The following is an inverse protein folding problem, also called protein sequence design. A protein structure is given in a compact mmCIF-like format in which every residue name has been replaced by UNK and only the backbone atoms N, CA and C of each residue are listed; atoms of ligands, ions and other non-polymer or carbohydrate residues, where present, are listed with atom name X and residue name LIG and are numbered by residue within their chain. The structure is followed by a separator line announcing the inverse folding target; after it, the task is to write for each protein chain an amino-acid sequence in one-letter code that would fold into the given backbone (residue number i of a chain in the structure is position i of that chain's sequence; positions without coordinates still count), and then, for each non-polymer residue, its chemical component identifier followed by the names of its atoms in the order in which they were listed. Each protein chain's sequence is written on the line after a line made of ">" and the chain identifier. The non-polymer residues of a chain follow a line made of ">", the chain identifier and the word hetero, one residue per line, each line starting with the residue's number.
data_IF_735111701015
#
_entry.id   IF_735111701015
#
_cell.length_a   1.000
_cell.length_b   1.000
_cell.length_c   1.000
_cell.angle_alpha   90.00
_cell.angle_beta   90.00
_cell.angle_gamma   90.00
#
_symmetry.space_group_name_H-M   'P 1'
#
loop_
_entity.id
_entity.type
_entity.pdbx_description
1 polymer ?
#
# COMPACT_ATOMS: atom_id res chain seq x y z
N UNK A 1 -36.70 50.13 3.83
CA UNK A 1 -36.43 51.23 4.95
C UNK A 1 -36.98 50.94 6.55
N UNK A 2 -35.53 50.71 7.08
CA UNK A 2 -34.91 50.89 8.22
C UNK A 2 -35.97 51.95 8.81
N UNK A 3 -35.92 51.35 10.33
CA UNK A 3 -35.50 52.09 11.35
C UNK A 3 -36.70 52.30 12.55
N UNK A 4 -36.89 52.08 13.80
CA UNK A 4 -36.66 53.19 14.68
C UNK A 4 -37.13 52.45 16.02
N UNK A 5 -36.08 52.60 16.71
CA UNK A 5 -35.88 53.08 18.71
C UNK A 5 -36.98 52.50 19.62
N UNK A 6 -36.03 52.11 20.89
CA UNK A 6 -36.35 52.10 22.25
C UNK A 6 -37.22 51.18 22.91
N UNK A 7 -36.78 51.02 23.88
CA UNK A 7 -36.63 51.14 25.10
C UNK A 7 -35.71 50.43 26.13
N UNK A 8 -34.85 51.05 26.52
CA UNK A 8 -33.96 50.28 28.13
C UNK A 8 -35.07 49.90 29.35
N UNK A 9 -34.18 48.59 29.83
CA UNK A 9 -34.58 48.46 31.62
C UNK A 9 -33.90 47.16 31.83
N UNK A 10 -32.85 48.19 32.53
CA UNK A 10 -31.57 47.15 33.51
C UNK A 10 -32.33 46.73 34.40
N UNK A 11 -32.80 45.63 35.10
CA UNK A 11 -32.60 45.13 36.86
C UNK A 11 -32.02 43.98 36.80
N UNK A 12 -31.74 44.13 38.07
CA UNK A 12 -30.26 42.80 38.15
C UNK A 12 -31.51 42.48 39.26
N UNK A 13 -31.47 40.55 39.16
CA UNK A 13 -32.07 40.21 40.52
C UNK A 13 -31.48 38.68 40.46
N UNK A 14 -30.96 38.57 41.47
CA UNK A 14 -29.79 36.95 42.14
C UNK A 14 -30.79 36.04 42.19
N UNK A 15 -30.08 34.83 42.34
CA UNK A 15 -31.44 33.40 43.40
C UNK A 15 -32.11 33.10 42.28
N UNK A 16 -31.84 31.88 41.91
CA UNK A 16 -32.78 30.53 42.03
C UNK A 16 -31.56 29.59 41.23
N UNK A 17 -31.21 28.57 42.22
CA UNK A 17 -31.18 26.77 42.40
C UNK A 17 -30.47 26.41 41.55
N UNK A 18 -29.22 25.99 41.36
CA UNK A 18 -28.52 24.40 41.02
C UNK A 18 -28.98 23.69 41.49
N UNK A 19 -29.52 22.42 41.09
CA UNK A 19 -29.80 21.06 41.53
C UNK A 19 -28.58 20.24 41.99
N UNK A 20 -28.46 20.26 43.29
CA UNK A 20 -26.98 19.34 43.84
C UNK A 20 -27.29 18.06 43.34
N UNK A 21 -25.88 17.64 42.65
CA UNK A 21 -25.49 16.58 42.19
C UNK A 21 -25.39 15.48 43.10
N UNK A 22 -26.20 14.20 43.68
CA UNK A 22 -26.79 13.30 44.51
C UNK A 22 -25.41 12.35 44.63
N UNK A 23 -24.64 12.54 46.17
CA UNK A 23 -24.07 11.61 45.72
C UNK A 23 -23.96 10.03 46.51
N UNK A 24 -24.16 9.45 45.74
CA UNK A 24 -24.91 7.53 46.33
C UNK A 24 -24.13 7.12 44.92
N UNK A 25 -23.74 6.07 45.30
CA UNK A 25 -23.51 4.59 45.14
C UNK A 25 -22.79 3.59 44.05
N UNK A 26 -21.65 3.48 45.43
CA UNK A 26 -20.45 2.20 44.52
C UNK A 26 -20.88 1.41 43.93
N UNK A 27 -21.03 1.11 42.55
CA UNK A 27 -21.10 -0.10 42.39
C UNK A 27 -19.89 -0.81 41.39
N UNK A 28 -18.73 -1.53 42.61
CA UNK A 28 -17.91 -2.60 41.64
C UNK A 28 -18.43 -3.23 40.27
N UNK A 29 -17.42 -3.30 39.78
CA UNK A 29 -17.81 -4.34 38.24
C UNK A 29 -17.54 -3.85 36.91
N UNK A 30 -16.50 -4.53 36.43
CA UNK A 30 -16.08 -3.78 34.87
C UNK A 30 -14.74 -3.63 34.34
N UNK A 31 -13.91 -4.85 34.57
CA UNK A 31 -12.46 -5.38 34.30
C UNK A 31 -12.17 -4.66 32.58
N UNK A 32 -11.61 -3.83 32.74
CA UNK A 32 -11.26 -2.65 31.95
C UNK A 32 -9.81 -3.22 31.55
N UNK A 33 -9.90 -3.34 30.01
CA UNK A 33 -8.68 -4.39 29.83
C UNK A 33 -7.26 -3.49 29.95
N UNK A 34 -6.56 -4.37 30.87
CA UNK A 34 -5.13 -3.71 31.33
C UNK A 34 -4.59 -3.15 30.62
N UNK A 35 -3.59 -1.64 31.28
CA UNK A 35 -2.77 -1.03 30.61
C UNK A 35 -1.77 -1.63 30.60
N UNK A 36 -0.59 -1.99 30.07
CA UNK A 36 0.20 -2.67 29.51
C UNK A 36 1.37 -2.36 30.78
N UNK A 37 1.77 -3.16 31.43
CA UNK A 37 2.45 -2.49 32.48
C UNK A 37 3.77 -1.47 32.24
N UNK A 38 3.94 -0.39 32.70
CA UNK A 38 4.74 0.42 32.38
C UNK A 38 6.39 0.15 32.48
N UNK A 39 6.27 -0.89 33.54
CA UNK A 39 7.75 -1.72 33.43
C UNK A 39 7.87 -2.65 32.23
N UNK A 40 6.96 -3.38 31.55
CA UNK A 40 7.26 -3.86 30.34
C UNK A 40 7.45 -2.69 29.25
N UNK A 41 6.88 -2.05 29.20
CA UNK A 41 7.46 -0.85 28.10
C UNK A 41 8.30 -0.13 27.91
N UNK A 42 9.03 0.03 29.56
CA UNK A 42 10.42 0.45 29.57
C UNK A 42 11.67 -0.61 29.38
N UNK A 43 11.54 -1.86 29.55
CA UNK A 43 12.62 -3.11 29.47
C UNK A 43 12.77 -2.95 27.91
N UNK A 44 11.24 -2.98 27.38
CA UNK A 44 11.34 -3.00 25.40
C UNK A 44 12.17 -2.05 25.37
N UNK A 45 11.98 -0.34 25.74
CA UNK A 45 12.62 0.78 25.13
C UNK A 45 14.27 0.95 25.62
N UNK A 46 14.32 -0.14 26.55
CA UNK A 46 15.92 -0.45 27.06
C UNK A 46 16.64 -1.79 26.06
N UNK A 47 15.62 -2.24 25.51
CA UNK A 47 16.07 -3.66 24.80
C UNK A 47 16.31 -2.73 23.40
N UNK A 48 15.53 -1.76 23.02
CA UNK A 48 15.69 -1.36 21.39
C UNK A 48 16.80 -0.26 21.67
N UNK A 49 17.39 0.51 22.75
CA UNK A 49 18.29 1.46 22.55
C UNK A 49 19.70 0.61 22.48
N UNK A 50 20.23 -0.38 23.24
CA UNK A 50 21.00 -1.20 23.52
C UNK A 50 21.40 -1.98 21.75
N UNK A 51 20.23 -2.63 21.28
CA UNK A 51 20.42 -2.43 19.79
C UNK A 51 20.48 -1.75 18.69
N UNK A 52 20.13 -0.42 19.30
CA UNK A 52 20.41 0.67 18.59
C UNK A 52 22.10 1.12 18.87
N UNK A 53 22.59 0.78 19.65
CA UNK A 53 23.96 1.22 19.97
C UNK A 53 24.87 -0.07 19.43
N UNK A 54 24.39 -0.82 19.34
CA UNK A 54 25.15 -2.30 18.91
C UNK A 54 25.22 -1.36 17.08
N UNK A 55 24.40 -1.90 16.66
CA UNK A 55 24.32 -0.86 14.76
C UNK A 55 25.22 -0.01 14.51
N UNK A 56 25.44 0.94 15.91
CA UNK A 56 26.33 2.19 15.86
C UNK A 56 27.49 2.00 15.60
N UNK A 57 28.07 0.72 16.75
CA UNK A 57 29.41 0.37 17.09
C UNK A 57 29.95 -0.23 15.23
N UNK A 58 29.29 -1.35 15.14
CA UNK A 58 29.06 -1.93 14.02
C UNK A 58 29.43 -1.17 12.69
N UNK A 59 28.82 -0.18 12.72
CA UNK A 59 29.09 1.19 11.82
C UNK A 59 30.63 1.87 12.19
N UNK A 60 31.18 1.68 13.38
CA UNK A 60 32.25 2.78 13.16
C UNK A 60 33.17 1.88 13.57
N UNK A 61 33.23 0.66 13.66
CA UNK A 61 34.66 -0.44 13.35
C UNK A 61 34.28 -0.98 11.69
N UNK A 62 33.68 -0.58 10.57
CA UNK A 62 33.97 -0.84 9.50
C UNK A 62 34.03 0.37 8.87
N UNK A 63 34.25 0.92 9.19
CA UNK A 63 34.95 2.53 8.70
C UNK A 63 36.45 2.38 7.95
N UNK A 64 36.82 1.84 6.91
CA UNK A 64 38.73 2.30 6.73
C UNK A 64 38.85 3.72 6.44
N UNK A 65 38.98 4.26 7.90
CA UNK A 65 40.06 5.14 8.35
C UNK A 65 41.59 4.57 8.50
N UNK A 66 42.57 4.21 7.35
CA UNK A 66 43.52 4.08 7.55
C UNK A 66 44.51 5.46 7.48
N UNK A 67 44.84 5.84 8.20
CA UNK A 67 45.57 7.28 8.46
C UNK A 67 47.16 6.79 8.07
N UNK A 68 47.27 6.31 6.46
CA UNK A 68 48.37 5.99 6.01
C UNK A 68 48.40 6.40 4.70
N UNK A 69 49.69 7.32 4.82
CA UNK A 69 50.65 7.38 3.47
C UNK A 69 50.13 8.42 1.96
N UNK A 70 49.59 9.64 2.06
CA UNK A 70 49.12 10.44 1.14
C UNK A 70 50.26 10.28 -0.17
N UNK A 71 51.83 10.43 -0.10
CA UNK A 71 52.56 10.48 -0.76
C UNK A 71 52.85 9.05 -1.64
N UNK A 72 52.47 7.89 -1.12
CA UNK A 72 52.21 6.44 -1.33
C UNK A 72 50.90 6.32 -2.60
N UNK A 73 50.41 6.84 -2.19
CA UNK A 73 48.80 6.83 -2.68
C UNK A 73 49.24 7.95 -4.59
N UNK A 74 49.67 9.08 -4.41
CA UNK A 74 49.73 10.00 -5.68
C UNK A 74 50.60 9.11 -6.28
N UNK A 75 51.65 8.62 -6.01
CA UNK A 75 52.63 7.96 -6.94
C UNK A 75 51.83 6.53 -7.78
N UNK A 76 51.13 6.33 -6.69
CA UNK A 76 50.32 5.14 -7.13
C UNK A 76 49.16 5.24 -8.67
N UNK A 77 48.72 6.80 -8.23
CA UNK A 77 47.57 7.36 -8.62
C UNK A 77 48.05 8.12 -10.35
N UNK A 78 49.03 8.49 -10.40
CA UNK A 78 50.27 8.67 -11.59
C UNK A 78 50.41 8.08 -11.96
N UNK A 79 50.88 6.69 -11.33
CA UNK A 79 51.18 5.47 -12.34
C UNK A 79 49.76 4.61 -12.69
N UNK A 80 48.73 4.55 -12.31
CA UNK A 80 47.28 3.91 -12.38
C UNK A 80 46.99 4.92 -13.82
N UNK A 81 46.93 6.52 -13.64
CA UNK A 81 46.37 7.57 -14.76
C UNK A 81 47.12 6.97 -15.86
N UNK A 82 48.29 6.87 -15.74
CA UNK A 82 49.54 6.51 -17.08
C UNK A 82 49.31 5.30 -17.83
N UNK A 83 48.86 4.34 -17.07
CA UNK A 83 48.70 3.05 -17.30
C UNK A 83 46.93 2.87 -17.80
N UNK A 84 45.90 3.47 -17.50
CA UNK A 84 44.39 4.19 -17.81
C UNK A 84 44.75 4.84 -19.05
N UNK A 85 45.23 5.75 -19.61
CA UNK A 85 45.64 6.39 -20.65
C UNK A 85 46.17 5.78 -21.61
N UNK A 86 47.20 4.37 -21.57
CA UNK A 86 47.34 3.50 -22.33
C UNK A 86 46.62 2.71 -22.79
N UNK A 87 45.40 2.09 -22.04
CA UNK A 87 44.65 1.47 -22.13
C UNK A 87 43.37 1.84 -22.70
N UNK A 88 43.13 3.97 -22.46
CA UNK A 88 42.10 4.39 -23.36
C UNK A 88 42.88 4.35 -25.10
N UNK A 89 43.78 4.60 -24.89
CA UNK A 89 44.37 4.64 -26.17
C UNK A 89 44.52 3.31 -26.99
N UNK A 90 44.78 2.50 -26.40
CA UNK A 90 44.91 0.82 -26.84
C UNK A 90 43.17 0.67 -27.27
N UNK A 91 42.39 1.04 -26.56
CA UNK A 91 40.88 0.45 -26.58
C UNK A 91 40.45 1.67 -27.92
N UNK A 92 40.92 2.50 -27.90
CA UNK A 92 40.44 3.72 -28.78
C UNK A 92 41.07 3.02 -30.01
N UNK A 93 42.50 2.57 -30.38
CA UNK A 93 42.62 1.90 -31.55
C UNK A 93 41.97 0.72 -31.85
N UNK A 94 41.77 -0.13 -31.25
CA UNK A 94 40.74 -1.02 -31.36
C UNK A 94 39.20 -0.56 -31.36
N UNK A 95 38.62 0.36 -31.13
CA UNK A 95 37.82 0.84 -31.60
C UNK A 95 37.54 1.27 -32.82
N UNK A 96 38.43 2.43 -33.37
CA UNK A 96 38.71 2.80 -35.04
C UNK A 96 38.73 1.85 -35.59
N UNK A 97 39.43 0.55 -35.36
CA UNK A 97 39.62 -0.76 -36.33
C UNK A 97 38.35 -1.77 -36.17
N UNK A 98 37.54 -1.22 -35.12
CA UNK A 98 36.12 -2.07 -34.76
C UNK A 98 35.15 -0.88 -35.73
N UNK A 99 35.15 0.00 -35.43
CA UNK A 99 34.63 0.74 -36.56
C UNK A 99 34.61 0.79 -37.92
N UNK A 100 35.69 0.61 -38.44
CA UNK A 100 36.29 0.54 -39.62
C UNK A 100 35.26 -0.59 -40.24
N UNK A 101 35.44 -1.98 -39.29
CA UNK A 101 34.69 -3.04 -40.35
C UNK A 101 33.72 -3.23 -39.74
N UNK A 102 32.81 -2.53 -38.95
CA UNK A 102 31.37 -1.97 -38.54
C UNK A 102 31.01 -1.39 -39.81
N UNK A 103 31.85 -0.31 -40.25
CA UNK A 103 31.49 0.69 -41.67
C UNK A 103 31.38 -0.30 -43.04
N UNK A 104 32.09 -1.28 -43.02
CA UNK A 104 32.41 -2.39 -44.22
C UNK A 104 30.99 -3.11 -44.49
N UNK A 105 30.31 -3.86 -43.17
CA UNK A 105 29.47 -4.17 -42.62
C UNK A 105 28.27 -3.55 -42.62
N UNK A 106 28.15 -2.88 -42.60
CA UNK A 106 26.84 -2.04 -42.21
C UNK A 106 26.36 -1.31 -44.27
N UNK A 107 27.53 -1.21 -44.78
CA UNK A 107 27.61 -0.73 -45.99
C UNK A 107 26.94 -2.18 -46.53
N UNK A 108 26.64 -3.36 -45.95
CA UNK A 108 26.27 -4.20 -46.52
C UNK A 108 25.10 -5.17 -46.08
N UNK A 109 24.42 -4.15 -44.68
CA UNK A 109 23.41 -4.68 -44.00
C UNK A 109 22.17 -3.14 -44.64
N UNK A 110 22.75 -2.10 -44.93
CA UNK A 110 21.53 -0.93 -45.40
C UNK A 110 21.24 -1.21 -46.11
N UNK A 111 21.24 -2.73 -47.15
CA UNK A 111 20.78 -3.21 -48.42
C UNK A 111 19.47 -4.15 -47.75
N UNK A 112 19.62 -4.68 -46.36
CA UNK A 112 18.58 -5.62 -45.98
C UNK A 112 17.59 -5.51 -44.15
N UNK A 113 17.61 -4.24 -43.74
CA UNK A 113 16.86 -4.47 -42.66
C UNK A 113 16.01 -3.08 -42.41
N UNK A 114 14.75 -3.92 -42.59
CA UNK A 114 13.49 -3.40 -42.31
C UNK A 114 13.30 -4.41 -41.12
N UNK A 115 12.49 -4.26 -40.09
CA UNK A 115 11.54 -4.94 -38.94
C UNK A 115 12.53 -4.86 -37.78
N UNK A 116 12.28 -4.50 -36.44
CA UNK A 116 12.41 -4.85 -35.26
C UNK A 116 12.08 -4.01 -34.14
N UNK A 117 10.32 -4.15 -34.09
CA UNK A 117 9.96 -3.58 -32.84
C UNK A 117 8.99 -3.99 -32.70
N UNK A 118 9.60 -5.19 -31.54
CA UNK A 118 8.97 -6.24 -30.71
C UNK A 118 9.42 -6.40 -29.12
N UNK A 119 10.61 -5.49 -28.27
CA UNK A 119 10.93 -5.73 -27.23
C UNK A 119 10.47 -5.13 -25.96
N UNK A 120 9.25 -4.58 -26.33
CA UNK A 120 9.07 -3.21 -25.49
C UNK A 120 8.16 -3.70 -24.38
N UNK A 121 7.33 -4.82 -24.82
CA UNK A 121 6.30 -5.22 -23.85
C UNK A 121 6.60 -6.93 -22.84
N UNK A 122 7.71 -7.20 -22.85
CA UNK A 122 8.24 -8.43 -22.00
C UNK A 122 8.87 -8.02 -20.93
N UNK A 123 8.65 -7.04 -20.68
CA UNK A 123 9.40 -6.16 -19.29
C UNK A 123 8.05 -5.74 -18.39
N UNK A 124 6.62 -5.85 -18.72
CA UNK A 124 5.90 -5.40 -17.70
C UNK A 124 5.37 -6.45 -16.66
N UNK A 125 5.21 -7.64 -17.05
CA UNK A 125 4.09 -8.42 -16.62
C UNK A 125 4.74 -9.15 -15.35
N UNK A 126 6.30 -9.08 -15.12
CA UNK A 126 7.04 -10.29 -14.03
C UNK A 126 6.80 -9.24 -12.43
N UNK A 127 6.60 -8.00 -12.85
CA UNK A 127 6.04 -7.14 -11.01
C UNK A 127 4.87 -7.14 -11.31
N UNK A 128 4.07 -7.81 -12.05
CA UNK A 128 2.50 -8.16 -10.89
C UNK A 128 1.99 -9.70 -10.51
N UNK A 129 3.57 -10.58 -10.79
CA UNK A 129 2.82 -12.09 -10.27
C UNK A 129 2.47 -12.18 -8.76
N UNK A 130 1.75 -12.96 -8.51
CA UNK A 130 0.87 -12.83 -7.11
C UNK A 130 -0.26 -12.00 -6.87
N UNK A 131 -0.28 -11.11 -7.45
CA UNK A 131 -1.27 -9.74 -6.82
C UNK A 131 -2.38 -10.22 -7.65
N UNK A 132 -3.68 -9.95 -6.89
CA UNK A 132 -5.18 -10.64 -7.19
C UNK A 132 -5.47 -9.14 -7.52
N UNK A 133 -6.62 -9.44 -9.00
CA UNK A 133 -7.24 -8.54 -9.56
C UNK A 133 -8.43 -9.05 -9.23
N UNK A 134 -9.55 -8.27 -8.60
CA UNK A 134 -10.62 -7.89 -8.32
C UNK A 134 -11.65 -7.84 -9.37
N UNK A 135 -12.86 -8.16 -9.59
CA UNK A 135 -13.81 -7.92 -10.97
C UNK A 135 -13.63 -7.26 -12.13
N UNK A 136 -12.28 -8.58 -12.06
CA UNK A 136 -11.68 -8.10 -13.99
C UNK A 136 -12.42 -8.88 -14.89
N UNK A 137 -12.74 -10.64 -14.09
CA UNK A 137 -13.14 -11.29 -15.23
C UNK A 137 -14.18 -11.38 -16.03
N UNK A 138 -15.65 -11.28 -15.22
CA UNK A 138 -16.90 -11.01 -15.88
C UNK A 138 -17.84 -9.57 -16.86
N UNK A 139 -16.44 -8.48 -16.00
CA UNK A 139 -16.87 -7.10 -16.89
C UNK A 139 -16.02 -6.66 -17.89
N UNK A 140 -15.26 -7.73 -18.23
CA UNK A 140 -14.27 -6.99 -19.14
C UNK A 140 -14.55 -7.93 -20.65
N UNK A 141 -15.33 -6.88 -21.54
CA UNK A 141 -15.60 -7.64 -22.89
C UNK A 141 -14.75 -8.12 -23.60
N UNK A 142 -14.61 -9.29 -23.91
CA UNK A 142 -13.52 -9.53 -25.15
C UNK A 142 -13.31 -8.41 -26.16
N UNK A 143 -11.72 -8.46 -26.14
CA UNK A 143 -11.24 -6.89 -26.96
C UNK A 143 -11.33 -5.61 -26.44
N UNK A 144 -11.56 -6.00 -24.95
CA UNK A 144 -11.48 -4.73 -24.04
C UNK A 144 -10.76 -4.41 -23.27
N UNK A 145 -9.86 -2.84 -23.31
CA UNK A 145 -8.44 -2.86 -22.43
C UNK A 145 -8.85 -2.17 -21.26
N UNK A 146 -9.05 -2.04 -20.52
CA UNK A 146 -9.55 -2.06 -18.98
C UNK A 146 -8.63 -1.61 -17.71
N UNK A 147 -7.99 -0.34 -17.10
CA UNK A 147 -7.64 0.24 -16.50
C UNK A 147 -7.77 -0.13 -14.91
N UNK A 148 -6.97 -0.99 -14.54
CA UNK A 148 -6.55 -1.15 -12.72
C UNK A 148 -6.15 -0.37 -12.26
N UNK A 149 -6.41 -0.54 -10.45
CA UNK A 149 -5.77 0.56 -9.73
C UNK A 149 -5.46 -0.39 -8.20
N UNK A 150 -4.43 -0.11 -7.97
CA UNK A 150 -4.43 -0.58 -6.32
C UNK A 150 -4.94 -0.37 -5.68
N UNK A 151 -5.76 -1.24 -4.78
CA UNK A 151 -6.65 -1.37 -3.97
C UNK A 151 -6.19 -0.63 -2.55
N UNK A 152 -6.47 0.35 -2.05
CA UNK A 152 -5.94 1.04 -0.69
C UNK A 152 -6.45 -0.19 0.36
N UNK A 153 -5.45 -0.69 0.89
CA UNK A 153 -4.75 -1.80 2.37
C UNK A 153 -4.19 -1.32 3.04
N UNK A 154 -4.27 -1.32 4.52
CA UNK A 154 -3.70 -1.11 5.23
C UNK A 154 -2.51 -2.31 5.67
N UNK A 155 -0.73 -1.32 5.74
CA UNK A 155 0.17 -1.64 5.87
C UNK A 155 0.23 -3.08 7.36
N UNK A 156 -0.87 -2.59 8.09
CA UNK A 156 -0.70 -3.34 9.24
C UNK A 156 -2.11 -3.93 9.34
N UNK A 157 -2.27 -4.79 9.99
CA UNK A 157 -3.11 -6.28 10.44
C UNK A 157 -2.88 -6.71 11.96
N UNK A 158 -4.27 -6.06 12.32
CA UNK A 158 -3.98 -7.22 14.13
C UNK A 158 -2.14 -6.72 14.70
N UNK A 159 -1.88 -5.87 14.47
CA UNK A 159 -0.74 -4.99 15.02
C UNK A 159 0.33 -5.85 14.30
N UNK A 160 0.56 -6.44 13.26
CA UNK A 160 1.84 -6.73 13.09
C UNK A 160 1.54 -6.05 11.47
N UNK A 161 2.96 -6.62 9.98
CA UNK A 161 2.82 -6.38 8.87
C UNK A 161 1.53 -7.13 8.18
N UNK A 162 0.81 -6.52 7.45
CA UNK A 162 -0.21 -7.25 6.65
C UNK A 162 0.52 -8.21 5.39
N UNK A 163 0.45 -9.44 5.56
CA UNK A 163 0.84 -10.46 4.46
C UNK A 163 -0.22 -10.72 3.31
N UNK A 164 -1.28 -10.13 3.39
CA UNK A 164 -2.40 -10.41 2.34
C UNK A 164 -1.76 -9.91 1.08
N UNK A 165 -1.94 -10.59 -0.14
CA UNK A 165 -1.34 -9.86 -1.52
C UNK A 165 -2.31 -8.66 -1.76
N UNK A 166 -1.19 -8.14 -2.19
CA UNK A 166 -1.96 -6.74 -3.22
C UNK A 166 -3.09 -6.83 -4.14
N UNK A 167 -4.32 -6.36 -4.08
CA UNK A 167 -4.81 -6.27 -4.84
C UNK A 167 -5.13 -5.36 -5.87
N UNK A 168 -5.85 -5.50 -7.13
CA UNK A 168 -6.12 -4.29 -8.53
C UNK A 168 -7.69 -4.37 -8.14
N UNK A 169 -8.12 -3.15 -8.41
CA UNK A 169 -9.58 -2.75 -8.78
C UNK A 169 -9.39 -2.06 -9.84
N UNK A 170 -10.78 -1.87 -10.57
CA UNK A 170 -11.14 -0.84 -11.17
C UNK A 170 -11.61 0.01 -10.38
N UNK A 171 -11.76 1.29 -10.57
CA UNK A 171 -12.31 2.49 -9.70
C UNK A 171 -13.81 2.56 -9.92
N UNK A 172 -13.86 2.18 -11.50
CA UNK A 172 -15.91 2.40 -11.63
C UNK A 172 -16.40 1.34 -11.22
N UNK A 173 -15.60 -0.13 -11.49
CA UNK A 173 -16.52 -1.37 -10.75
C UNK A 173 -16.89 -1.49 -9.22
N UNK A 174 -15.55 -0.59 -8.37
CA UNK A 174 -15.72 -0.70 -7.63
C UNK A 174 -16.30 0.47 -6.77
N UNK A 175 -16.62 1.54 -7.05
CA UNK A 175 -17.90 2.52 -6.79
C UNK A 175 -19.01 1.54 -7.14
N UNK A 176 -19.08 1.74 -8.25
CA UNK A 176 -20.74 0.86 -8.83
C UNK A 176 -20.97 -0.49 -7.42
N UNK A 177 -19.91 -1.12 -7.68
CA UNK A 177 -20.33 -2.34 -6.30
C UNK A 177 -20.64 -1.64 -4.94
N UNK A 178 -19.58 -0.60 -4.29
CA UNK A 178 -20.19 0.14 -3.20
C UNK A 178 -21.87 0.63 -3.39
N UNK A 179 -21.76 1.55 -4.45
CA UNK A 179 -23.05 1.69 -4.19
C UNK A 179 -24.18 1.13 -4.26
N UNK A 180 -23.97 -0.15 -5.01
CA UNK A 180 -25.21 -1.35 -5.36
C UNK A 180 -25.58 -1.84 -3.57
N UNK A 181 -24.04 -2.06 -2.78
CA UNK A 181 -24.17 -2.91 -1.48
C UNK A 181 -24.74 -2.05 -0.73
N UNK A 182 -24.76 -0.14 -0.68
CA UNK A 182 -25.14 0.14 0.07
C UNK A 182 -27.07 0.94 -0.19
N UNK A 183 -26.89 0.63 -0.96
CA UNK A 183 -28.38 0.38 -1.84
C UNK A 183 -29.58 -1.43 -1.23
N UNK A 184 -28.50 -2.15 -1.38
CA UNK A 184 -28.45 -3.77 -0.64
C UNK A 184 -28.88 -3.71 0.84
N UNK A 185 -28.02 -2.94 1.59
CA UNK A 185 -28.11 -2.92 3.06
C UNK A 185 -29.09 -1.67 3.40
N UNK A 186 -29.28 -0.55 2.73
CA UNK A 186 -30.19 0.42 3.05
C UNK A 186 -31.94 -0.67 3.14
N UNK A 187 -32.08 -1.22 1.88
CA UNK A 187 -32.74 -2.48 1.66
C UNK A 187 -33.54 -3.15 2.75
N UNK A 188 -31.91 -3.53 3.04
CA UNK A 188 -32.55 -4.74 3.98
C UNK A 188 -32.50 -4.51 5.94
N UNK A 189 -34.02 -4.34 5.78
CA UNK A 189 -34.43 -4.58 7.17
C UNK A 189 -35.03 -5.75 7.58
N UNK A 190 -33.80 -6.62 7.64
CA UNK A 190 -33.95 -8.13 7.98
C UNK A 190 -34.72 -7.66 9.86
N UNK A 191 -35.63 -7.83 10.01
CA UNK A 191 -36.65 -8.02 11.65
C UNK A 191 -36.47 -9.47 11.98
N UNK A 192 -36.53 -9.46 12.82
CA UNK A 192 -36.70 -11.26 13.24
C UNK A 192 -37.58 -10.73 14.59
N UNK A 193 -38.99 -12.03 14.03
CA UNK A 193 -40.20 -11.68 14.93
C UNK A 193 -39.49 -12.24 16.63
N UNK A 194 -39.47 -12.13 17.79
CA UNK A 194 -39.21 -12.20 18.50
C UNK A 194 -40.57 -13.28 19.68
N UNK A 195 -40.45 -13.97 19.43
CA UNK A 195 -41.81 -15.21 19.79
C UNK A 195 -41.63 -15.44 21.59
N UNK A 196 -40.13 -15.01 21.97
CA UNK A 196 -40.64 -14.86 23.56
C UNK A 196 -41.18 -13.67 24.16
N UNK A 197 -41.33 -12.61 23.25
CA UNK A 197 -41.59 -11.18 23.59
C UNK A 197 -42.87 -10.85 23.91
N UNK A 198 -43.79 -10.76 24.35
CA UNK A 198 -44.87 -10.15 24.42
C UNK A 198 -45.50 -8.92 23.79
N UNK A 199 -44.46 -8.41 23.39
CA UNK A 199 -44.79 -6.60 22.61
C UNK A 199 -44.83 -6.82 21.43
N UNK A 200 -45.68 -7.27 20.66
CA UNK A 200 -45.95 -7.59 18.92
C UNK A 200 -45.07 -6.07 18.17
N UNK A 201 -44.70 -4.74 19.10
CA UNK A 201 -43.92 -4.18 18.09
C UNK A 201 -42.41 -4.36 18.02
N UNK A 202 -41.82 -4.82 18.88
CA UNK A 202 -40.48 -5.05 19.58
C UNK A 202 -39.64 -6.46 18.38
N UNK A 203 -40.12 -5.44 17.00
CA UNK A 203 -38.71 -6.52 16.06
C UNK A 203 -37.80 -6.03 16.39
N UNK A 204 -36.49 -7.55 16.82
CA UNK A 204 -35.54 -6.92 16.66
C UNK A 204 -34.67 -6.96 15.44
N UNK A 205 -33.73 -6.22 14.97
CA UNK A 205 -32.48 -6.20 13.92
C UNK A 205 -31.79 -7.80 13.96
N UNK A 206 -32.03 -8.56 12.83
CA UNK A 206 -31.09 -9.69 13.02
C UNK A 206 -29.70 -9.65 12.88
N UNK A 207 -28.93 -10.25 13.10
CA UNK A 207 -27.28 -9.95 13.53
C UNK A 207 -26.36 -10.22 11.95
N UNK A 208 -25.82 -9.20 11.72
CA UNK A 208 -24.79 -9.40 10.22
C UNK A 208 -23.93 -10.67 10.12
N UNK A 209 -24.07 -11.43 11.10
CA UNK A 209 -23.40 -12.63 10.67
C UNK A 209 -24.69 -13.76 10.13
N UNK A 210 -25.50 -13.28 9.78
CA UNK A 210 -26.41 -13.38 8.82
C UNK A 210 -26.88 -13.35 7.59
N UNK A 211 -26.03 -11.79 7.47
CA UNK A 211 -25.83 -11.24 5.90
C UNK A 211 -24.69 -11.75 5.34
N UNK A 212 -25.48 -12.82 3.92
CA UNK A 212 -23.90 -12.91 3.30
C UNK A 212 -23.24 -12.24 2.61
N UNK A 213 -22.08 -12.23 3.32
CA UNK A 213 -20.89 -11.75 2.82
C UNK A 213 -20.94 -11.97 1.96
N UNK A 214 -20.53 -11.40 0.59
CA UNK A 214 -20.14 -11.36 -0.86
C UNK A 214 -18.76 -11.27 -0.93
N UNK A 215 -18.46 -12.50 -0.43
CA UNK A 215 -16.83 -12.16 -0.46
C UNK A 215 -16.36 -12.43 -2.34
N UNK A 216 -15.44 -10.91 -2.13
CA UNK A 216 -14.73 -10.79 -3.41
C UNK A 216 -13.88 -11.86 -3.98
N UNK A 217 -14.42 -13.03 -4.81
CA UNK A 217 -13.57 -13.54 -5.33
C UNK A 217 -12.66 -12.74 -6.28
N UNK A 218 -11.31 -12.68 -6.25
CA UNK A 218 -10.96 -12.22 -7.34
C UNK A 218 -10.00 -13.37 -7.64
N UNK A 219 -9.26 -13.49 -8.89
CA UNK A 219 -7.76 -13.98 -9.32
C UNK A 219 -6.40 -13.19 -9.36
N UNK A 220 -5.88 -14.27 -9.28
CA UNK A 220 -4.33 -13.89 -9.03
C UNK A 220 -3.61 -14.01 -10.30
N UNK A 221 -2.70 -13.20 -10.57
CA UNK A 221 -1.91 -13.56 -11.67
C UNK A 221 -0.85 -14.16 -11.75
N UNK A 222 -0.04 -14.80 -12.40
CA UNK A 222 1.21 -15.70 -12.81
C UNK A 222 2.29 -15.15 -12.20
N UNK A 223 3.11 -15.65 -13.00
CA UNK A 223 4.43 -15.35 -12.71
C UNK A 223 4.99 -14.33 -14.06
N UNK A 224 4.11 -14.29 -15.21
CA UNK A 224 3.99 -13.51 -16.58
C UNK A 224 3.15 -12.41 -16.21
N UNK A 225 2.61 -11.91 -15.10
CA UNK A 225 1.38 -11.07 -14.89
C UNK A 225 0.31 -11.29 -16.21
N UNK A 226 0.34 -12.63 -16.03
CA UNK A 226 -1.43 -13.50 -16.97
C UNK A 226 -1.97 -13.81 -15.99
N UNK A 227 -3.43 -14.44 -16.46
CA UNK A 227 -4.58 -14.96 -15.78
C UNK A 227 -3.90 -16.42 -15.63
N UNK A 228 -4.23 -17.10 -14.24
CA UNK A 228 -3.59 -18.72 -14.20
C UNK A 228 -5.11 -19.08 -15.56
N UNK A 229 -4.31 -20.52 -15.84
CA UNK A 229 -5.02 -21.14 -16.80
C UNK A 229 -6.76 -21.70 -16.46
N UNK A 230 -6.86 -21.88 -15.39
CA UNK A 230 -8.55 -21.67 -14.96
C UNK A 230 -8.68 -20.80 -15.06
N UNK A 231 -8.73 -19.49 -14.79
CA UNK A 231 -9.30 -18.37 -15.26
C UNK A 231 -9.51 -17.63 -16.43
N UNK A 232 -8.28 -18.69 -17.17
CA UNK A 232 -8.52 -17.89 -18.48
C UNK A 232 -9.43 -18.67 -19.43
N UNK A 233 -10.26 -19.94 -19.09
CA UNK A 233 -10.68 -20.91 -19.29
C UNK A 233 -12.05 -20.24 -18.95
N UNK A 234 -12.08 -19.34 -18.26
CA UNK A 234 -13.74 -18.92 -17.72
C UNK A 234 -13.76 -17.43 -18.40
N UNK A 235 -12.49 -17.12 -19.46
CA UNK A 235 -12.67 -15.76 -19.73
C UNK A 235 -13.17 -16.38 -21.47
N UNK A 236 -12.89 -17.46 -21.78
CA UNK A 236 -12.85 -18.25 -23.28
C UNK A 236 -14.69 -18.93 -23.24
N UNK A 237 -15.62 -18.80 -22.31
CA UNK A 237 -16.74 -19.79 -21.96
C UNK A 237 -17.83 -18.81 -22.53
#
# INVERSE_FOLDING_TARGET
>A
DREREKSRGKDRGEDADLPKGDEGDQKKGGDLPGEPDQASTSALRDRIARAKEERLKDKKEGGILDDKDDASEILSWVGKSRKLDEKRQAEKEKALRLARVFEEQDDMLAENSDDDYDDADKLGGDHLSGVKVLHGLDKVIEGGAVVMTLKDQSILADGDINEEADMLENIEIGEQKQRNEAYKAALKKGTYDDKFNDDPMSKKPMLSHYDDPMEDEGVTLDEGGRFTGEAEKKLEE
#
